data_IF_808359314725
#
_entry.id   IF_808359314725
#
_cell.length_a   1.000
_cell.length_b   1.000
_cell.length_c   1.000
_cell.angle_alpha   90.00
_cell.angle_beta   90.00
_cell.angle_gamma   90.00
#
_symmetry.space_group_name_H-M   'P 1'
#
loop_
_entity.id
_entity.type
_entity.pdbx_description
1 polymer ?
#
# COMPACT_ATOMS: atom_id res chain seq x y z
N UNK A 1 26.05 -18.21 9.82
CA UNK A 1 25.06 -17.69 10.47
C UNK A 1 23.63 -18.23 10.11
N UNK A 2 22.65 -19.06 11.24
CA UNK A 2 21.45 -19.86 10.87
C UNK A 2 20.50 -18.28 11.59
N UNK A 3 19.57 -17.99 10.03
CA UNK A 3 18.45 -17.45 10.39
C UNK A 3 17.01 -17.64 10.38
N UNK A 4 16.05 -17.59 11.00
CA UNK A 4 14.73 -17.82 10.87
C UNK A 4 14.20 -17.17 10.67
N UNK A 5 13.09 -17.46 9.55
CA UNK A 5 11.94 -16.56 9.34
C UNK A 5 10.65 -17.43 9.67
N UNK A 6 9.43 -16.33 9.77
CA UNK A 6 8.17 -17.50 10.01
C UNK A 6 7.16 -16.15 9.74
N UNK A 7 6.02 -16.76 8.86
CA UNK A 7 5.11 -15.95 8.47
C UNK A 7 3.62 -16.55 9.43
N UNK A 8 2.79 -16.61 10.20
CA UNK A 8 1.59 -16.89 10.41
C UNK A 8 0.28 -15.91 9.78
N UNK A 9 -0.62 -16.67 9.04
CA UNK A 9 -1.79 -15.41 8.67
C UNK A 9 -2.48 -16.19 9.63
N UNK A 10 -3.27 -15.87 10.27
CA UNK A 10 -4.93 -16.35 10.82
C UNK A 10 -5.83 -15.76 10.12
N UNK A 11 -6.73 -16.09 9.44
CA UNK A 11 -8.07 -15.21 8.97
C UNK A 11 -9.45 -15.82 8.83
N UNK A 12 -10.25 -15.15 8.98
CA UNK A 12 -11.83 -15.45 8.90
C UNK A 12 -11.81 -14.45 7.63
N UNK A 13 -12.67 -14.95 6.62
CA UNK A 13 -13.00 -14.52 5.04
C UNK A 13 -14.31 -14.66 4.94
N UNK A 14 -15.05 -13.81 4.90
CA UNK A 14 -16.75 -13.62 4.39
C UNK A 14 -16.28 -13.52 3.03
N UNK A 15 -17.06 -14.40 1.73
CA UNK A 15 -17.10 -14.17 0.66
C UNK A 15 -18.62 -13.86 0.24
N UNK A 16 -18.59 -12.89 -0.72
CA UNK A 16 -19.83 -12.24 -0.60
C UNK A 16 -20.34 -12.12 -2.33
N UNK A 17 -21.69 -12.23 -2.50
CA UNK A 17 -22.55 -12.79 -3.57
C UNK A 17 -23.57 -12.11 -4.01
N UNK A 18 -24.48 -11.40 -4.67
CA UNK A 18 -25.59 -10.16 -5.04
C UNK A 18 -26.16 -10.22 -3.55
N UNK A 19 -25.23 -9.51 -2.86
CA UNK A 19 -25.72 -8.91 -1.46
C UNK A 19 -26.00 -9.78 -0.25
N UNK A 20 -25.08 -11.04 -0.52
CA UNK A 20 -25.38 -12.49 0.65
C UNK A 20 -24.57 -12.57 1.09
N UNK A 21 -23.95 -13.08 2.32
CA UNK A 21 -23.11 -13.67 2.52
C UNK A 21 -22.86 -15.44 2.07
N UNK A 22 -22.12 -15.77 1.11
CA UNK A 22 -21.93 -17.18 -0.03
C UNK A 22 -21.36 -18.24 1.08
N UNK A 23 -20.50 -17.25 1.49
CA UNK A 23 -19.09 -18.73 2.49
C UNK A 23 -18.64 -17.56 3.37
N UNK A 24 -18.28 -19.01 4.08
CA UNK A 24 -17.34 -18.15 5.27
C UNK A 24 -16.31 -19.49 5.76
N UNK A 25 -15.20 -19.18 5.05
CA UNK A 25 -14.07 -19.60 5.34
C UNK A 25 -13.01 -18.98 6.47
N UNK A 26 -12.36 -19.90 7.30
CA UNK A 26 -10.99 -20.30 7.89
C UNK A 26 -9.36 -20.15 7.36
N UNK A 27 -8.58 -19.84 7.49
CA UNK A 27 -7.29 -20.34 6.64
C UNK A 27 -6.29 -19.49 8.11
N UNK A 28 -5.77 -20.86 8.91
CA UNK A 28 -4.33 -20.45 9.37
C UNK A 28 -3.53 -21.15 8.91
N UNK A 29 -2.44 -20.64 8.15
CA UNK A 29 -1.12 -21.04 7.60
C UNK A 29 -0.20 -19.95 8.27
N UNK A 30 1.19 -21.28 8.56
CA UNK A 30 2.30 -20.93 8.93
C UNK A 30 3.56 -21.40 7.65
N UNK A 31 3.96 -20.30 7.26
CA UNK A 31 5.10 -20.58 6.65
C UNK A 31 6.63 -20.10 7.02
N UNK A 32 7.78 -20.76 6.79
CA UNK A 32 8.72 -21.02 7.60
C UNK A 32 10.06 -21.06 6.84
N UNK A 33 11.36 -19.60 6.38
CA UNK A 33 11.89 -20.04 5.55
C UNK A 33 13.46 -20.37 6.81
N UNK A 34 14.16 -21.10 6.39
CA UNK A 34 15.39 -20.95 6.90
C UNK A 34 16.77 -20.54 6.46
N UNK A 35 17.64 -19.89 6.78
CA UNK A 35 18.82 -19.51 5.65
C UNK A 35 19.79 -19.41 6.27
N UNK A 36 20.97 -20.22 5.89
CA UNK A 36 22.57 -20.16 6.49
C UNK A 36 23.35 -19.37 5.09
N UNK A 37 24.00 -18.67 6.08
CA UNK A 37 24.54 -17.56 5.31
C UNK A 37 26.52 -17.82 5.91
N UNK A 38 27.35 -17.99 4.87
CA UNK A 38 28.59 -18.27 5.50
C UNK A 38 29.46 -18.29 4.31
N UNK A 39 30.65 -17.64 4.14
CA UNK A 39 31.85 -16.74 3.68
C UNK A 39 30.99 -15.66 2.12
N UNK A 40 30.34 -15.16 2.43
CA UNK A 40 29.37 -14.42 1.39
C UNK A 40 28.39 -14.67 0.96
N UNK A 41 28.11 -15.92 1.15
CA UNK A 41 27.12 -17.38 1.03
C UNK A 41 26.15 -17.53 1.23
N UNK A 42 24.31 -17.74 0.46
CA UNK A 42 23.72 -17.61 1.06
C UNK A 42 23.06 -18.79 0.29
N UNK A 43 22.39 -20.19 1.63
CA UNK A 43 21.45 -21.49 1.49
C UNK A 43 20.17 -21.25 2.11
N UNK A 44 19.00 -21.67 1.21
CA UNK A 44 17.64 -21.64 1.90
C UNK A 44 16.48 -22.69 1.72
N UNK A 45 16.43 -23.14 2.97
CA UNK A 45 14.89 -24.02 2.73
C UNK A 45 13.46 -23.37 3.13
N UNK A 46 12.58 -23.69 2.78
CA UNK A 46 11.14 -23.14 3.20
C UNK A 46 10.44 -24.46 3.14
N UNK A 47 9.58 -24.37 4.40
CA UNK A 47 8.59 -25.29 4.84
C UNK A 47 6.93 -24.28 5.21
N UNK A 48 5.84 -25.02 4.80
CA UNK A 48 4.88 -24.79 5.03
C UNK A 48 3.98 -25.81 5.90
N UNK A 49 3.75 -25.30 7.57
CA UNK A 49 3.02 -25.91 8.26
C UNK A 49 4.32 -26.30 8.96
N UNK A 50 4.23 -27.31 10.03
CA UNK A 50 5.16 -27.70 11.12
C UNK A 50 6.54 -28.82 10.16
N UNK A 51 7.47 -28.26 10.86
CA UNK A 51 8.86 -28.69 9.95
C UNK A 51 9.70 -29.39 11.49
N UNK A 52 10.79 -30.24 10.95
CA UNK A 52 11.74 -30.45 11.80
C UNK A 52 12.95 -29.29 11.77
N UNK A 53 13.12 -28.44 12.67
CA UNK A 53 13.95 -27.06 12.29
C UNK A 53 15.65 -27.73 11.74
N UNK A 54 15.98 -28.67 12.80
CA UNK A 54 16.94 -29.13 12.15
C UNK A 54 17.07 -29.40 10.69
N UNK A 55 16.70 -30.27 10.29
CA UNK A 55 16.30 -30.69 8.96
C UNK A 55 16.69 -29.73 7.87
N UNK A 56 15.94 -29.13 8.85
CA UNK A 56 15.62 -27.32 7.62
C UNK A 56 17.03 -26.86 7.08
N UNK A 57 17.44 -27.02 8.23
CA UNK A 57 18.42 -25.55 8.46
C UNK A 57 19.76 -26.68 8.35
N UNK A 58 19.55 -28.14 7.94
CA UNK A 58 20.68 -28.55 7.20
C UNK A 58 20.32 -28.74 6.00
N UNK A 59 19.35 -28.39 5.69
CA UNK A 59 18.83 -28.64 3.80
C UNK A 59 19.28 -27.07 3.13
N UNK A 60 19.31 -26.22 4.25
CA UNK A 60 19.80 -24.57 3.33
C UNK A 60 21.03 -24.85 3.76
N UNK A 61 21.98 -25.51 4.38
CA UNK A 61 23.46 -25.59 4.38
C UNK A 61 23.64 -26.36 3.39
N UNK A 62 23.08 -27.50 2.93
CA UNK A 62 23.53 -28.25 1.77
C UNK A 62 23.06 -27.15 0.49
N UNK A 63 21.84 -26.61 0.63
CA UNK A 63 21.71 -25.15 -0.37
C UNK A 63 22.86 -24.32 -0.62
N UNK A 64 23.76 -24.50 -0.10
CA UNK A 64 25.01 -23.38 -0.33
C UNK A 64 26.07 -23.70 -1.11
N UNK A 65 25.69 -24.85 -1.97
CA UNK A 65 26.45 -25.55 -3.18
C UNK A 65 26.02 -24.72 -4.10
N UNK A 66 24.32 -23.93 -4.03
CA UNK A 66 24.34 -23.41 -5.33
C UNK A 66 24.96 -22.25 -5.84
N UNK A 67 25.77 -21.32 -4.66
CA UNK A 67 27.37 -20.82 -4.67
C UNK A 67 26.44 -18.84 -5.00
N UNK A 68 25.19 -18.85 -4.47
CA UNK A 68 24.33 -17.90 -4.23
C UNK A 68 24.91 -16.24 -3.54
N UNK A 69 25.37 -15.59 -4.20
CA UNK A 69 26.20 -14.61 -3.20
C UNK A 69 25.23 -13.46 -2.38
N UNK A 70 25.78 -13.42 -1.47
CA UNK A 70 25.41 -12.69 -0.34
C UNK A 70 25.85 -12.27 0.85
N UNK A 71 27.03 -11.67 0.11
CA UNK A 71 28.10 -10.70 1.02
C UNK A 71 27.64 -9.46 1.76
N UNK A 72 26.68 -9.64 2.59
CA UNK A 72 26.08 -8.51 3.37
C UNK A 72 26.67 -8.63 5.22
N UNK A 73 26.13 -7.74 5.87
CA UNK A 73 26.61 -7.26 7.04
C UNK A 73 25.37 -7.99 7.71
N UNK A 74 24.97 -9.20 8.84
CA UNK A 74 24.12 -9.13 9.15
C UNK A 74 23.45 -8.28 10.37
N UNK A 75 22.02 -8.24 10.24
CA UNK A 75 21.59 -7.51 11.37
C UNK A 75 21.53 -8.54 12.35
N UNK A 76 22.11 -7.88 13.70
CA UNK A 76 22.44 -8.75 14.95
C UNK A 76 21.93 -7.66 16.19
N UNK A 77 22.14 -8.62 17.31
CA UNK A 77 21.87 -7.93 18.95
C UNK A 77 20.94 -6.90 18.76
N UNK A 78 19.92 -7.21 18.07
CA UNK A 78 18.35 -6.53 18.46
C UNK A 78 17.09 -6.82 18.52
N UNK A 79 16.55 -7.32 19.45
CA UNK A 79 15.09 -7.52 20.34
C UNK A 79 14.14 -6.71 20.27
N UNK A 80 13.05 -6.82 19.45
CA UNK A 80 11.80 -5.86 19.24
C UNK A 80 11.13 -6.40 19.17
N UNK A 81 9.91 -6.62 20.11
CA UNK A 81 8.50 -7.14 19.92
C UNK A 81 7.54 -6.15 19.57
N UNK A 82 6.57 -5.87 18.37
CA UNK A 82 5.56 -5.08 17.77
C UNK A 82 3.97 -6.07 17.96
N UNK A 83 3.33 -5.85 19.09
CA UNK A 83 2.32 -6.44 18.91
C UNK A 83 1.12 -5.61 19.18
N UNK A 84 0.03 -5.40 18.21
CA UNK A 84 -0.81 -4.46 17.94
C UNK A 84 -2.37 -4.92 18.14
N UNK A 85 -3.01 -4.78 19.49
CA UNK A 85 -3.87 -5.19 20.12
C UNK A 85 -5.26 -4.37 19.79
N UNK A 86 -5.00 -3.11 19.38
CA UNK A 86 -6.06 -1.60 18.89
C UNK A 86 -7.38 -2.35 18.13
N UNK A 87 -7.21 -3.96 17.76
CA UNK A 87 -8.56 -4.33 16.75
C UNK A 87 -9.29 -5.55 17.89
N UNK A 88 -10.84 -4.91 18.26
CA UNK A 88 -11.54 -5.72 19.48
C UNK A 88 -12.64 -6.84 18.17
N UNK A 89 -12.48 -6.55 16.89
CA UNK A 89 -13.60 -7.55 15.81
C UNK A 89 -13.54 -8.66 16.16
N UNK A 90 -14.70 -9.43 16.42
CA UNK A 90 -14.62 -11.23 16.63
C UNK A 90 -15.30 -11.04 14.87
N UNK A 91 -15.07 -12.30 14.73
CA UNK A 91 -15.71 -13.23 13.64
C UNK A 91 -17.30 -13.12 13.88
N UNK A 92 -18.08 -12.89 15.08
CA UNK A 92 -19.22 -13.20 15.50
C UNK A 92 -19.39 -11.69 14.81
N UNK A 93 -19.62 -10.62 15.85
CA UNK A 93 -19.76 -9.43 15.49
C UNK A 93 -19.41 -9.11 13.82
N UNK A 94 -18.10 -9.51 13.14
CA UNK A 94 -17.96 -8.89 11.85
C UNK A 94 -19.08 -9.59 10.80
N UNK A 95 -20.00 -10.77 11.36
CA UNK A 95 -20.73 -11.37 10.23
C UNK A 95 -21.97 -10.77 10.69
N UNK A 96 -22.36 -10.13 12.13
CA UNK A 96 -23.26 -9.73 12.23
C UNK A 96 -23.88 -8.27 11.42
N UNK A 97 -22.39 -7.58 11.17
CA UNK A 97 -22.26 -6.07 11.03
C UNK A 97 -22.52 -6.25 9.51
N UNK A 98 -21.73 -7.36 8.59
CA UNK A 98 -21.57 -7.50 7.30
C UNK A 98 -23.33 -7.82 6.55
N UNK A 99 -23.62 -8.83 7.59
CA UNK A 99 -25.29 -9.00 7.22
C UNK A 99 -25.98 -7.75 7.67
N UNK A 100 -26.06 -6.89 8.85
CA UNK A 100 -26.99 -5.33 8.66
C UNK A 100 -26.02 -4.82 7.67
N UNK A 101 -25.37 -4.57 7.09
CA UNK A 101 -24.72 -3.70 5.88
C UNK A 101 -25.62 -4.24 4.32
N UNK A 102 -25.26 -5.16 4.28
CA UNK A 102 -25.76 -6.05 2.91
C UNK A 102 -27.27 -5.96 2.90
N UNK A 103 -28.17 -5.99 4.06
CA UNK A 103 -29.55 -6.15 3.94
C UNK A 103 -30.00 -4.38 3.88
N UNK A 104 -29.44 -3.28 4.11
CA UNK A 104 -29.74 -2.17 4.29
C UNK A 104 -29.37 -1.79 2.91
N UNK A 105 -28.66 -1.94 2.36
CA UNK A 105 -27.74 -1.52 1.17
C UNK A 105 -28.64 -2.29 -0.13
N UNK A 106 -28.91 -3.02 -0.03
CA UNK A 106 -30.28 -4.12 -0.62
C UNK A 106 -31.48 -3.69 -0.55
N UNK A 107 -32.00 -2.97 0.60
CA UNK A 107 -33.61 -2.25 0.85
C UNK A 107 -33.30 -0.34 0.40
N UNK A 108 -31.94 -0.18 0.04
CA UNK A 108 -31.87 1.51 -0.43
C UNK A 108 -31.19 1.27 -1.63
N UNK A 109 -31.05 0.26 -2.57
CA UNK A 109 -30.47 0.63 -3.77
C UNK A 109 -30.82 -0.73 -4.68
N UNK A 110 -32.23 -1.17 -4.36
CA UNK A 110 -32.70 -2.69 -5.38
C UNK A 110 -31.62 -2.88 -6.32
N UNK A 111 -31.61 -1.75 -7.61
CA UNK A 111 -30.63 -1.80 -8.35
C UNK A 111 -29.35 -2.29 -8.60
N UNK A 112 -28.51 -2.84 -7.31
CA UNK A 112 -27.40 -3.01 -6.93
C UNK A 112 -27.00 -4.10 -6.02
N UNK A 113 -26.15 -4.70 -6.47
CA UNK A 113 -25.92 -6.16 -5.95
C UNK A 113 -23.96 -6.24 -5.44
N UNK A 114 -24.08 -6.37 -3.87
CA UNK A 114 -22.75 -5.77 -3.37
C UNK A 114 -21.62 -8.00 -3.73
N UNK A 115 -20.79 -7.21 -4.28
CA UNK A 115 -19.75 -8.79 -3.85
C UNK A 115 -18.73 -8.36 -3.64
N UNK A 116 -17.51 -9.30 -3.53
CA UNK A 116 -16.23 -9.56 -3.05
C UNK A 116 -16.04 -10.15 -1.72
N UNK A 117 -15.48 -9.60 -0.74
CA UNK A 117 -14.96 -10.56 0.32
C UNK A 117 -14.70 -9.52 1.69
N UNK A 118 -14.72 -9.68 2.60
CA UNK A 118 -14.36 -9.57 4.29
C UNK A 118 -13.59 -10.12 4.61
N UNK A 119 -12.56 -9.24 5.44
CA UNK A 119 -11.13 -10.32 5.66
C UNK A 119 -11.39 -9.91 7.25
N UNK A 120 -11.13 -10.93 8.18
CA UNK A 120 -10.62 -10.70 9.14
C UNK A 120 -9.03 -10.99 9.36
N UNK A 121 -8.06 -10.47 9.75
CA UNK A 121 -6.90 -11.41 9.65
C UNK A 121 -5.90 -10.99 10.86
N UNK A 122 -5.13 -12.30 11.03
CA UNK A 122 -4.02 -11.80 12.11
C UNK A 122 -3.24 -11.99 11.28
N UNK A 123 -2.23 -10.90 11.47
CA UNK A 123 -0.65 -11.65 10.35
C UNK A 123 0.43 -11.47 11.75
N UNK A 124 1.56 -12.72 11.63
CA UNK A 124 2.29 -12.56 12.49
C UNK A 124 3.57 -12.70 11.57
N UNK A 125 4.79 -12.04 11.44
CA UNK A 125 5.80 -11.94 11.33
C UNK A 125 7.05 -12.01 12.31
N UNK A 126 7.79 -13.11 12.22
CA UNK A 126 9.16 -12.95 13.12
C UNK A 126 10.21 -13.38 12.04
N UNK A 127 11.45 -12.89 12.86
CA UNK A 127 12.71 -13.42 12.22
C UNK A 127 14.11 -12.96 13.32
N UNK A 128 14.33 -14.28 13.25
CA UNK A 128 15.38 -14.59 14.66
C UNK A 128 16.54 -15.38 14.04
N UNK A 129 18.10 -15.11 14.21
CA UNK A 129 19.37 -15.52 13.95
C UNK A 129 20.13 -16.06 15.81
N UNK A 130 20.92 -16.37 15.07
CA UNK A 130 21.65 -17.23 16.12
C UNK A 130 23.22 -16.28 16.68
N UNK A 131 22.85 -14.79 15.92
CA UNK A 131 23.58 -13.63 16.28
C UNK A 131 22.92 -12.74 17.43
N UNK A 132 21.69 -12.87 18.11
CA UNK A 132 20.90 -11.81 18.73
C UNK A 132 20.11 -11.17 18.34
N UNK A 133 19.39 -11.55 16.93
CA UNK A 133 18.29 -11.03 16.35
C UNK A 133 16.95 -11.66 16.97
N UNK A 134 16.53 -10.71 17.18
CA UNK A 134 14.50 -12.05 17.91
C UNK A 134 13.73 -10.21 17.68
N UNK A 135 13.11 -10.50 16.18
CA UNK A 135 12.46 -9.53 15.71
C UNK A 135 10.65 -10.44 15.81
N UNK A 136 9.81 -9.48 16.40
CA UNK A 136 8.25 -10.22 16.37
C UNK A 136 7.63 -9.05 15.91
N UNK A 137 6.91 -8.84 14.47
CA UNK A 137 5.11 -8.27 14.41
C UNK A 137 4.36 -8.82 14.69
N UNK A 138 3.40 -8.36 15.24
CA UNK A 138 1.89 -8.78 15.33
C UNK A 138 0.72 -8.42 14.88
N UNK A 139 -0.09 -8.23 14.19
CA UNK A 139 -0.98 -7.53 14.09
C UNK A 139 -2.68 -7.65 13.52
N UNK A 140 -3.48 -7.29 14.29
CA UNK A 140 -4.89 -8.05 13.41
C UNK A 140 -5.46 -7.09 13.07
N UNK A 141 -6.34 -6.77 11.59
CA UNK A 141 -6.77 -6.19 11.12
C UNK A 141 -7.97 -6.79 10.28
N UNK A 142 -9.28 -5.84 10.20
CA UNK A 142 -10.34 -5.95 9.42
C UNK A 142 -10.16 -5.32 8.09
N UNK A 143 -10.51 -5.69 6.52
CA UNK A 143 -10.47 -5.65 5.50
C UNK A 143 -11.54 -5.90 5.22
N UNK A 144 -12.57 -4.45 4.46
CA UNK A 144 -13.87 -4.76 4.25
C UNK A 144 -13.95 -4.20 2.40
N UNK A 145 -14.14 -4.88 1.70
CA UNK A 145 -13.87 -4.85 0.31
C UNK A 145 -15.31 -5.26 -0.38
N UNK A 146 -16.05 -4.24 -1.15
CA UNK A 146 -16.91 -4.44 -1.69
C UNK A 146 -17.08 -4.13 -3.01
N UNK A 147 -17.49 -4.93 -4.07
CA UNK A 147 -17.85 -4.35 -5.38
C UNK A 147 -18.97 -4.11 -5.61
N UNK A 148 -19.16 -2.94 -5.73
CA UNK A 148 -20.98 -2.00 -6.15
C UNK A 148 -21.33 -2.35 -7.36
N UNK A 149 -22.00 -3.53 -7.70
CA UNK A 149 -22.36 -3.15 -9.19
C UNK A 149 -24.12 -3.18 -9.57
N UNK A 150 -24.49 -1.96 -10.72
CA UNK A 150 -26.16 -2.24 -10.65
C UNK A 150 -26.03 -3.45 -11.63
N UNK A 151 -27.74 -3.62 -11.46
CA UNK A 151 -28.22 -4.77 -12.42
C UNK A 151 -28.27 -4.73 -14.23
N UNK A 152 -28.15 -5.72 -14.72
CA UNK A 152 -28.22 -5.33 -15.95
C UNK A 152 -26.15 -5.15 -16.39
N UNK A 153 -25.72 -4.49 -15.97
CA UNK A 153 -24.50 -4.10 -16.20
C UNK A 153 -23.53 -5.63 -16.61
N UNK A 154 -22.97 -5.28 -17.76
CA UNK A 154 -22.17 -5.77 -18.36
C UNK A 154 -20.65 -6.16 -17.42
N UNK A 155 -20.83 -5.47 -16.85
CA UNK A 155 -19.10 -4.65 -16.22
C UNK A 155 -19.29 -5.34 -14.85
N UNK A 156 -17.79 -6.52 -14.60
CA UNK A 156 -17.76 -6.82 -12.92
C UNK A 156 -18.16 -5.84 -11.82
N UNK A 157 -18.17 -4.55 -12.14
CA UNK A 157 -18.05 -3.53 -10.70
C UNK A 157 -18.38 -2.38 -11.56
N UNK A 158 -19.06 -1.34 -10.92
CA UNK A 158 -19.67 0.14 -11.13
C UNK A 158 -18.98 1.07 -10.89
N UNK A 159 -18.86 0.51 -9.32
CA UNK A 159 -17.94 1.08 -8.44
C UNK A 159 -17.47 0.47 -7.60
N UNK A 160 -16.78 0.95 -6.35
CA UNK A 160 -16.52 0.13 -5.25
C UNK A 160 -16.01 0.75 -3.83
N UNK A 161 -16.18 0.28 -3.25
CA UNK A 161 -15.55 0.38 -1.44
C UNK A 161 -14.46 -0.29 -0.73
N UNK A 162 -13.63 -0.27 -0.38
CA UNK A 162 -12.23 -0.82 0.48
C UNK A 162 -12.63 -0.16 1.62
N UNK A 163 -11.71 -0.78 3.11
CA UNK A 163 -11.27 0.31 3.71
C UNK A 163 -10.13 -0.77 4.48
N UNK A 164 -9.26 -0.78 5.20
CA UNK A 164 -8.44 -1.42 6.34
C UNK A 164 -8.51 -0.71 7.37
N UNK A 165 -9.44 -1.40 8.44
CA UNK A 165 -9.27 -0.98 10.11
C UNK A 165 -9.08 -1.72 11.05
N UNK A 166 -8.91 -1.45 11.99
CA UNK A 166 -9.06 -2.23 13.42
C UNK A 166 -10.41 -1.67 14.07
N UNK A 167 -11.44 -1.14 13.31
CA UNK A 167 -12.53 -0.94 14.25
C UNK A 167 -13.78 -1.65 12.80
N UNK A 168 -14.47 -1.76 13.55
CA UNK A 168 -15.65 -2.03 12.24
C UNK A 168 -16.95 -1.11 12.91
N UNK A 169 -17.13 -0.38 12.32
CA UNK A 169 -18.22 0.94 12.17
C UNK A 169 -19.39 0.77 11.00
N UNK A 170 -20.18 -0.57 11.52
CA UNK A 170 -21.07 -0.71 10.01
C UNK A 170 -21.95 0.33 9.39
N UNK A 171 -22.26 1.38 10.21
CA UNK A 171 -22.96 2.47 9.38
C UNK A 171 -22.48 3.49 8.80
N UNK A 172 -21.32 3.49 9.70
CA UNK A 172 -20.35 4.58 8.73
C UNK A 172 -19.53 3.63 7.14
N UNK A 173 -19.69 2.25 7.28
CA UNK A 173 -19.51 1.59 6.02
C UNK A 173 -20.63 1.43 5.05
N UNK A 174 -22.02 1.93 5.51
CA UNK A 174 -22.71 1.85 4.96
C UNK A 174 -23.04 3.03 4.35
N UNK A 175 -22.74 4.06 4.95
CA UNK A 175 -22.78 5.67 4.45
C UNK A 175 -22.19 5.43 3.89
N UNK A 176 -20.94 5.52 3.76
CA UNK A 176 -20.11 5.72 2.49
C UNK A 176 -20.59 4.76 1.31
N UNK A 177 -20.54 2.99 1.14
CA UNK A 177 -21.28 2.05 0.22
C UNK A 177 -22.37 3.52 -0.22
N UNK A 178 -23.55 3.95 0.42
CA UNK A 178 -24.52 4.06 -0.27
C UNK A 178 -24.04 5.34 -0.99
N UNK A 179 -23.31 6.42 -0.39
CA UNK A 179 -22.56 7.49 -0.87
C UNK A 179 -22.34 7.13 -2.34
N UNK A 180 -21.06 6.20 -2.58
CA UNK A 180 -20.90 5.83 -4.03
C UNK A 180 -21.94 5.45 -5.15
N UNK A 181 -22.32 4.67 -4.28
CA UNK A 181 -24.04 3.91 -5.27
C UNK A 181 -24.43 5.57 -5.64
N UNK A 182 -24.92 6.33 -4.98
CA UNK A 182 -26.13 7.77 -5.42
C UNK A 182 -24.97 8.29 -6.07
N UNK A 183 -23.97 8.63 -6.09
CA UNK A 183 -22.99 9.17 -6.68
C UNK A 183 -22.76 8.48 -8.12
N UNK A 184 -22.78 7.20 -8.19
CA UNK A 184 -22.34 6.70 -9.29
C UNK A 184 -24.10 7.03 -10.43
N UNK A 185 -24.94 7.16 -9.80
CA UNK A 185 -25.92 7.45 -10.58
C UNK A 185 -26.17 8.24 -11.09
N UNK A 186 -26.32 9.27 -9.66
CA UNK A 186 -26.00 10.75 -10.40
C UNK A 186 -24.91 11.29 -10.85
N UNK A 187 -25.12 11.65 -12.35
CA UNK A 187 -23.95 12.65 -13.26
C UNK A 187 -24.08 14.10 -12.65
N UNK A 188 -22.66 13.94 -13.15
CA UNK A 188 -21.79 15.74 -12.96
C UNK A 188 -21.76 15.78 -14.53
N UNK A 189 -21.15 17.18 -14.82
CA UNK A 189 -20.60 18.23 -15.47
C UNK A 189 -18.97 18.25 -15.11
N UNK A 190 -18.21 18.37 -15.96
CA UNK A 190 -17.18 18.44 -15.99
C UNK A 190 -16.63 19.96 -15.16
N UNK A 191 -16.16 19.61 -13.80
CA UNK A 191 -15.95 21.69 -13.51
C UNK A 191 -14.88 22.03 -14.39
N UNK A 192 -14.93 23.52 -13.92
CA UNK A 192 -14.07 24.47 -14.13
C UNK A 192 -12.67 24.58 -13.40
N UNK A 193 -11.55 24.37 -13.97
CA UNK A 193 -10.07 24.47 -12.90
C UNK A 193 -10.25 23.50 -11.94
N UNK A 194 -10.81 22.19 -11.80
CA UNK A 194 -10.64 21.08 -10.97
C UNK A 194 -9.22 21.05 -10.52
N UNK A 195 -8.93 20.59 -9.25
CA UNK A 195 -8.17 19.93 -8.77
C UNK A 195 -8.61 18.06 -8.96
N UNK A 196 -7.11 17.38 -9.43
CA UNK A 196 -7.32 16.41 -9.05
C UNK A 196 -7.26 15.55 -7.59
N UNK A 197 -7.81 14.72 -7.40
CA UNK A 197 -7.51 14.24 -6.49
C UNK A 197 -6.99 12.40 -6.27
N UNK A 198 -6.05 11.94 -5.78
CA UNK A 198 -5.67 10.64 -5.81
C UNK A 198 -5.42 9.67 -4.58
N UNK A 199 -5.19 8.69 -4.43
CA UNK A 199 -4.51 8.33 -3.26
C UNK A 199 -3.09 8.55 -3.19
N UNK A 200 -2.43 8.21 -2.37
CA UNK A 200 -0.93 8.30 -2.18
C UNK A 200 -0.23 7.69 -3.30
N UNK A 201 -0.38 6.54 -2.82
CA UNK A 201 -0.36 5.53 -3.72
C UNK A 201 0.26 5.47 -5.37
N UNK A 202 -1.10 5.50 -5.66
CA UNK A 202 -1.26 4.93 -6.71
C UNK A 202 -0.28 6.65 -7.74
N UNK A 203 -0.37 7.96 -7.21
CA UNK A 203 0.73 8.49 -7.67
C UNK A 203 2.09 8.52 -7.52
N UNK A 204 2.33 7.52 -6.26
CA UNK A 204 3.69 7.29 -5.90
C UNK A 204 4.66 6.71 -6.58
N UNK A 205 4.41 5.24 -7.32
CA UNK A 205 4.72 4.66 -8.05
C UNK A 205 5.70 4.75 -8.54
N UNK A 206 5.79 5.90 -9.39
CA UNK A 206 6.91 6.57 -9.51
C UNK A 206 8.03 6.21 -8.93
N UNK A 207 7.80 7.05 -8.06
CA UNK A 207 9.50 7.12 -7.17
C UNK A 207 10.07 5.46 -6.86
N UNK A 208 8.68 4.75 -6.51
CA UNK A 208 9.70 3.34 -6.33
C UNK A 208 10.45 3.00 -7.84
N UNK A 209 9.60 3.47 -8.88
CA UNK A 209 10.51 3.05 -9.63
C UNK A 209 12.13 3.76 -10.08
N UNK A 210 11.96 5.36 -9.64
CA UNK A 210 13.11 6.30 -9.97
C UNK A 210 13.94 6.29 -8.63
N UNK A 211 13.21 6.13 -7.11
CA UNK A 211 13.76 6.27 -6.05
C UNK A 211 14.66 4.74 -6.25
N UNK A 212 14.49 3.79 -6.77
CA UNK A 212 15.39 2.33 -6.64
C UNK A 212 16.59 2.25 -6.56
N UNK A 213 17.14 2.26 -5.40
CA UNK A 213 18.85 2.00 -5.75
C UNK A 213 19.76 1.51 -6.79
N UNK A 214 19.02 0.04 -7.15
CA UNK A 214 19.59 -0.42 -8.35
C UNK A 214 19.83 0.30 -9.60
N UNK A 215 18.58 0.63 -9.90
CA UNK A 215 18.41 2.19 -10.87
C UNK A 215 19.17 3.48 -10.64
N UNK A 216 18.65 3.72 -9.19
CA UNK A 216 20.25 5.05 -9.73
C UNK A 216 21.23 4.41 -9.91
N UNK A 217 22.01 3.48 -9.22
CA UNK A 217 22.92 3.02 -8.87
C UNK A 217 23.67 2.42 -10.41
N UNK A 218 22.68 2.28 -11.73
CA UNK A 218 22.62 1.78 -12.72
C UNK A 218 23.30 2.90 -13.93
N UNK A 219 22.25 4.57 -13.24
CA UNK A 219 21.86 5.01 -14.03
C UNK A 219 20.52 5.50 -14.94
N UNK A 220 19.61 4.17 -14.62
CA UNK A 220 18.63 3.93 -15.47
C UNK A 220 17.05 4.88 -14.76
N UNK A 221 17.71 5.75 -13.52
CA UNK A 221 16.90 6.50 -12.88
C UNK A 221 16.97 7.82 -13.92
N UNK A 222 15.71 8.71 -13.41
CA UNK A 222 15.25 9.63 -14.26
C UNK A 222 16.18 10.69 -13.26
N UNK A 223 16.23 10.53 -11.71
CA UNK A 223 16.69 11.27 -10.80
C UNK A 223 18.36 11.19 -11.09
N UNK A 224 18.83 10.15 -12.08
CA UNK A 224 20.00 10.33 -11.85
C UNK A 224 20.80 11.84 -11.77
N UNK A 225 21.94 11.65 -11.07
CA UNK A 225 22.63 13.20 -10.53
C UNK A 225 21.98 13.74 -10.05
N UNK A 226 21.02 13.67 -9.54
CA UNK A 226 19.71 14.78 -8.71
C UNK A 226 19.84 14.80 -7.26
N UNK A 227 20.72 13.65 -6.66
CA UNK A 227 20.93 13.40 -5.52
C UNK A 227 20.86 15.20 -4.76
N UNK A 228 20.30 15.81 -3.60
CA UNK A 228 20.98 16.97 -3.43
C UNK A 228 20.20 17.79 -3.91
N UNK A 229 19.30 17.67 -5.09
CA UNK A 229 18.75 18.95 -5.97
C UNK A 229 17.04 19.27 -5.25
N UNK A 230 17.08 20.45 -5.54
CA UNK A 230 15.39 20.59 -5.74
C UNK A 230 14.60 20.17 -6.87
N UNK A 231 13.82 19.72 -7.02
CA UNK A 231 12.73 19.36 -8.25
C UNK A 231 11.43 19.18 -7.80
N UNK A 232 10.80 19.74 -6.62
CA UNK A 232 9.48 19.73 -6.57
C UNK A 232 9.23 20.48 -5.11
N UNK A 233 8.04 20.81 -4.99
CA UNK A 233 7.86 21.77 -4.23
C UNK A 233 8.78 21.57 -2.67
N UNK A 234 8.10 22.85 -2.42
CA UNK A 234 9.06 22.54 -0.54
C UNK A 234 7.72 21.66 0.11
N UNK A 235 6.77 22.15 -0.49
CA UNK A 235 5.63 21.19 0.67
C UNK A 235 5.58 19.58 0.47
N UNK A 236 6.41 19.39 -0.62
CA UNK A 236 6.70 18.38 -0.89
C UNK A 236 7.58 17.28 -0.28
N UNK A 237 7.57 16.11 1.05
CA UNK A 237 8.04 15.61 1.22
C UNK A 237 7.95 14.14 0.74
N UNK A 238 8.56 13.06 0.47
CA UNK A 238 8.45 11.27 0.54
C UNK A 238 9.40 10.51 1.45
N UNK A 239 8.79 9.74 2.56
CA UNK A 239 9.47 9.26 2.78
C UNK A 239 8.99 7.57 3.29
N UNK A 240 10.12 6.29 3.58
CA UNK A 240 9.17 5.19 3.44
C UNK A 240 8.52 5.57 4.89
N UNK A 241 7.40 4.57 4.58
CA UNK A 241 6.24 4.52 5.45
C UNK A 241 6.81 3.39 6.25
N UNK A 242 6.91 3.49 7.74
CA UNK A 242 6.64 1.97 8.23
C UNK A 242 5.72 2.24 9.37
N UNK A 243 5.19 3.37 9.92
CA UNK A 243 4.39 2.94 11.12
C UNK A 243 3.24 2.24 11.10
N UNK A 244 3.19 0.95 11.98
CA UNK A 244 2.56 -0.05 11.66
C UNK A 244 0.71 0.42 11.95
N UNK A 245 0.69 1.52 12.66
CA UNK A 245 -0.83 2.18 13.05
C UNK A 245 -1.49 2.71 11.81
N UNK A 246 -0.35 3.28 11.50
CA UNK A 246 -0.77 3.91 9.94
C UNK A 246 -1.27 3.24 8.74
N UNK A 247 -0.40 2.45 8.75
CA UNK A 247 -0.46 1.41 7.25
C UNK A 247 -0.02 -0.06 7.08
N UNK A 248 -0.74 -0.26 8.49
CA UNK A 248 -0.48 -1.86 8.81
C UNK A 248 0.55 -2.74 8.21
N UNK A 249 1.99 -2.21 8.25
CA UNK A 249 3.38 -2.68 8.21
C UNK A 249 3.93 -3.19 8.92
N UNK A 250 5.41 -4.26 8.94
CA UNK A 250 5.80 -4.42 9.59
C UNK A 250 7.09 -3.09 9.53
N UNK A 251 8.16 -3.29 11.27
CA UNK A 251 8.65 -2.26 11.31
C UNK A 251 10.16 -2.78 10.51
N UNK A 252 10.11 -3.99 10.30
CA UNK A 252 11.29 -4.60 9.90
C UNK A 252 11.42 -4.97 8.46
N UNK A 253 12.28 -5.15 7.80
CA UNK A 253 12.42 -5.67 6.10
C UNK A 253 12.81 -7.04 6.60
N UNK A 254 12.77 -7.65 5.26
CA UNK A 254 13.68 -9.31 4.90
C UNK A 254 14.41 -9.71 5.73
N UNK A 255 15.70 -8.55 5.64
CA UNK A 255 17.29 -8.83 6.39
C UNK A 255 16.95 -8.55 7.96
N UNK A 256 16.15 -7.98 8.52
CA UNK A 256 16.14 -7.63 9.75
C UNK A 256 16.62 -6.27 10.15
N UNK A 257 16.31 -5.18 9.24
CA UNK A 257 16.57 -4.05 9.50
C UNK A 257 15.37 -3.26 9.52
N UNK A 258 16.01 -2.89 10.52
CA UNK A 258 14.76 -1.45 11.22
C UNK A 258 14.82 0.38 10.61
N UNK A 259 14.34 0.83 10.19
CA UNK A 259 14.73 1.86 9.98
C UNK A 259 14.47 2.99 10.65
N UNK A 260 15.60 4.02 10.30
CA UNK A 260 15.49 5.13 11.52
C UNK A 260 14.40 6.19 10.86
N UNK A 261 14.15 7.28 11.16
CA UNK A 261 13.53 8.36 10.74
C UNK A 261 14.49 8.98 9.89
N UNK A 262 15.36 9.59 10.07
CA UNK A 262 16.36 9.72 9.08
C UNK A 262 16.84 9.19 7.71
N UNK A 263 17.22 8.03 8.14
CA UNK A 263 17.13 7.18 7.01
C UNK A 263 15.70 6.55 5.76
N UNK A 264 14.74 6.65 6.21
CA UNK A 264 13.87 6.87 5.92
C UNK A 264 13.02 7.57 4.72
N UNK A 265 13.78 9.08 5.15
CA UNK A 265 13.22 10.12 4.34
C UNK A 265 14.45 9.79 3.00
N UNK A 266 13.14 9.60 1.81
CA UNK A 266 13.93 9.78 0.29
C UNK A 266 13.97 11.37 -0.09
N UNK A 267 12.82 12.08 -0.07
CA UNK A 267 12.73 13.37 -0.92
C UNK A 267 12.22 14.04 0.67
N UNK A 268 13.11 15.33 0.86
CA UNK A 268 13.00 16.15 2.16
C UNK A 268 12.92 17.81 1.40
N UNK A 269 11.61 18.55 1.61
CA UNK A 269 11.33 19.68 1.10
C UNK A 269 11.28 20.03 -0.57
N UNK A 270 11.00 18.95 -1.27
CA UNK A 270 11.28 18.72 -2.85
C UNK A 270 12.64 18.58 -3.39
N UNK A 271 13.65 18.62 -2.04
CA UNK A 271 15.30 17.96 -2.64
C UNK A 271 15.39 16.59 -2.62
N UNK A 272 15.98 15.53 -3.36
CA UNK A 272 15.85 14.32 -3.52
C UNK A 272 17.18 13.91 -2.50
N UNK A 273 17.01 13.50 -1.34
CA UNK A 273 17.96 12.97 -0.27
C UNK A 273 18.57 11.71 -0.64
N UNK A 274 17.75 10.59 -1.10
CA UNK A 274 18.71 9.38 -1.49
C UNK A 274 17.93 8.37 -1.79
N UNK A 275 18.21 6.84 -2.80
CA UNK A 275 17.41 5.96 -2.92
C UNK A 275 16.94 5.37 -2.00
N UNK A 276 16.08 4.27 -2.14
CA UNK A 276 15.57 3.21 -1.18
C UNK A 276 16.98 1.87 -1.65
N UNK A 277 17.06 1.18 -0.43
CA UNK A 277 18.57 -0.06 -0.72
C UNK A 277 17.92 -0.96 0.07
N UNK A 278 18.20 -2.56 -0.37
CA UNK A 278 18.69 -3.38 0.52
C UNK A 278 19.99 -3.64 0.83
N UNK A 279 20.75 -4.26 1.84
CA UNK A 279 21.84 -4.52 2.02
C UNK A 279 22.95 -4.27 0.59
N UNK A 280 22.35 -5.21 -0.13
CA UNK A 280 23.33 -5.44 -0.86
C UNK A 280 23.55 -4.53 -2.28
N UNK A 281 22.31 -4.13 -2.42
CA UNK A 281 22.29 -2.87 -3.34
C UNK A 281 23.30 -1.45 -2.71
N UNK A 282 22.91 -1.17 -1.32
CA UNK A 282 23.57 -0.19 -0.87
C UNK A 282 25.39 -0.72 -0.74
N UNK A 283 25.49 -1.71 -0.66
CA UNK A 283 27.04 -1.78 -0.79
C UNK A 283 27.36 -2.00 -1.91
N UNK A 284 27.00 -2.30 -3.10
CA UNK A 284 27.30 -2.76 -4.44
C UNK A 284 27.03 -1.48 -4.87
N UNK A 285 26.41 -0.40 -4.57
CA UNK A 285 26.63 0.74 -5.56
C UNK A 285 27.07 2.43 -4.30
N UNK A 286 27.35 1.83 -3.25
CA UNK A 286 27.99 2.91 -2.10
C UNK A 286 27.10 3.66 -1.58
N UNK A 287 25.81 3.26 -1.55
CA UNK A 287 24.55 3.90 -0.72
C UNK A 287 24.11 3.21 0.81
N UNK A 288 23.57 4.25 1.50
CA UNK A 288 23.00 3.78 2.65
C UNK A 288 22.11 2.95 2.57
N UNK A 289 22.11 1.84 3.53
CA UNK A 289 21.00 0.67 3.95
C UNK A 289 19.53 1.28 4.30
N UNK A 290 18.76 1.26 3.28
CA UNK A 290 17.25 2.27 4.03
C UNK A 290 16.55 1.02 4.39
N UNK A 291 16.79 -0.08 4.98
CA UNK A 291 16.04 -1.60 5.20
C UNK A 291 14.92 -1.89 3.77
N UNK A 292 15.23 -1.68 2.61
CA UNK A 292 14.22 -2.60 1.83
C UNK A 292 13.94 -3.38 0.98
N UNK A 293 14.11 -4.74 1.85
CA UNK A 293 14.97 -5.82 1.59
C UNK A 293 13.18 -6.11 1.67
N UNK A 294 12.69 -7.33 0.68
CA UNK A 294 11.81 -7.94 0.76
C UNK A 294 12.08 -9.50 -0.02
N UNK A 295 10.93 -10.07 -0.40
CA UNK A 295 10.93 -11.90 -0.62
C UNK A 295 10.09 -12.55 -0.33
N UNK A 296 9.59 -13.80 -0.70
CA UNK A 296 9.33 -15.10 0.01
C UNK A 296 9.81 -15.56 1.11
N UNK A 297 9.30 -16.07 2.26
CA UNK A 297 9.75 -16.68 3.39
C UNK A 297 11.06 -17.33 2.43
N UNK A 298 10.48 -17.81 1.70
CA UNK A 298 11.68 -19.11 0.90
C UNK A 298 12.52 -18.37 -0.15
N UNK A 299 13.10 -17.35 0.01
CA UNK A 299 13.81 -16.72 -1.30
C UNK A 299 14.63 -15.91 -0.43
N UNK A 300 15.99 -15.80 -1.43
CA UNK A 300 17.13 -14.44 -1.12
C UNK A 300 16.24 -12.94 -0.84
N UNK A 301 16.59 -12.15 -0.05
CA UNK A 301 16.04 -11.22 0.06
C UNK A 301 16.74 -10.44 -0.79
N UNK A 302 15.90 -9.46 -1.44
CA UNK A 302 16.37 -8.44 -2.34
C UNK A 302 15.36 -7.28 -2.32
N UNK A 303 15.99 -5.87 -3.12
CA UNK A 303 15.47 -4.75 -2.87
C UNK A 303 13.92 -5.02 -3.36
N UNK A 304 12.94 -4.36 -2.28
CA UNK A 304 11.49 -4.86 -2.92
C UNK A 304 11.39 -2.85 -2.82
N UNK A 305 10.21 -2.81 -3.60
CA UNK A 305 9.86 -1.41 -3.11
C UNK A 305 9.05 -1.14 -1.99
N UNK A 306 9.59 -0.43 -0.85
CA UNK A 306 8.48 -0.20 0.29
C UNK A 306 7.50 0.79 0.34
N UNK A 307 6.57 0.32 1.10
CA UNK A 307 5.27 1.30 1.47
C UNK A 307 6.24 3.04 1.39
N UNK A 308 5.89 3.43 0.99
CA UNK A 308 6.40 5.30 0.79
C UNK A 308 4.86 6.40 0.49
N UNK A 309 4.90 7.07 1.76
CA UNK A 309 4.11 8.41 1.83
C UNK A 309 4.80 9.59 1.65
N UNK A 310 3.64 10.46 1.00
CA UNK A 310 4.57 11.85 1.27
C UNK A 310 3.64 12.51 2.71
N UNK A 311 4.43 13.68 3.17
CA UNK A 311 4.36 14.09 3.90
C UNK A 311 3.23 14.88 4.14
N UNK A 312 2.20 14.13 5.48
CA UNK A 312 0.60 15.10 5.80
C UNK A 312 0.82 16.28 6.22
N UNK A 313 0.35 17.63 5.00
CA UNK A 313 -0.02 18.37 5.53
C UNK A 313 -1.01 19.10 6.74
N UNK A 314 -0.70 20.55 6.72
CA UNK A 314 -1.87 21.05 7.97
C UNK A 314 -2.96 20.96 7.48
N UNK A 315 -3.26 21.10 6.43
CA UNK A 315 -4.64 21.20 5.59
C UNK A 315 -5.63 19.83 5.53
N UNK A 316 -6.97 20.38 5.42
CA UNK A 316 -8.01 19.08 4.86
C UNK A 316 -8.01 19.02 3.46
N UNK A 317 -8.91 18.18 3.20
CA UNK A 317 -9.09 17.64 1.65
C UNK A 317 -9.49 19.08 1.36
N UNK A 318 -10.76 19.71 1.99
CA UNK A 318 -11.33 20.89 1.86
C UNK A 318 -11.16 22.43 1.63
N UNK A 319 -10.04 21.99 2.64
CA UNK A 319 -8.79 23.18 2.78
C UNK A 319 -7.90 23.45 1.11
N UNK A 320 -7.52 22.17 0.96
CA UNK A 320 -6.93 21.88 -0.06
C UNK A 320 -7.34 22.26 -1.36
N UNK A 321 -8.75 22.17 -1.58
CA UNK A 321 -9.65 22.33 -2.74
C UNK A 321 -9.73 23.65 -2.81
N UNK A 322 -9.58 24.69 -1.80
CA UNK A 322 -9.60 26.55 -1.95
C UNK A 322 -11.16 26.64 -2.03
N UNK A 323 -12.33 25.97 -2.30
CA UNK A 323 -13.81 26.22 -2.58
C UNK A 323 -13.75 26.16 -3.80
N UNK A 324 -12.59 25.16 -4.53
CA UNK A 324 -13.26 24.75 -5.35
C UNK A 324 -13.42 23.00 -5.50
N UNK A 325 -14.73 23.01 -6.62
CA UNK A 325 -14.17 21.49 -6.72
C UNK A 325 -13.33 20.35 -7.19
N UNK A 326 -12.98 19.49 -6.12
CA UNK A 326 -12.38 18.56 -6.93
C UNK A 326 -13.01 17.38 -8.03
N UNK A 327 -11.90 16.78 -8.54
CA UNK A 327 -12.53 15.00 -8.99
C UNK A 327 -11.52 14.12 -8.21
N UNK A 328 -12.65 13.59 -8.17
CA UNK A 328 -11.77 11.83 -7.18
C UNK A 328 -11.51 11.04 -8.13
N UNK A 329 -10.34 10.71 -8.48
CA UNK A 329 -10.23 8.99 -9.07
C UNK A 329 -10.28 7.91 -8.72
N UNK A 330 -11.60 7.50 -9.24
CA UNK A 330 -11.49 6.08 -8.55
C UNK A 330 -10.76 5.24 -9.11
N UNK A 331 -10.77 4.97 -10.41
CA UNK A 331 -10.06 4.38 -11.61
C UNK A 331 -9.81 4.76 -12.71
N UNK A 332 -8.14 4.99 -12.61
CA UNK A 332 -7.23 5.24 -14.00
C UNK A 332 -6.54 4.24 -14.27
N UNK A 333 -6.59 3.49 -15.61
CA UNK A 333 -5.86 1.94 -16.03
C UNK A 333 -5.53 2.26 -17.56
N UNK A 334 -4.46 2.15 -17.64
CA UNK A 334 -3.93 1.72 -19.47
C UNK A 334 -3.10 3.07 -19.27
N UNK A 335 -2.99 3.81 -18.36
CA UNK A 335 -1.59 4.48 -18.37
C UNK A 335 -0.69 4.15 -17.77
N UNK A 336 0.43 5.31 -17.74
CA UNK A 336 1.95 4.73 -17.29
C UNK A 336 2.59 6.42 -16.78
N UNK A 337 3.92 6.25 -16.60
CA UNK A 337 4.55 7.79 -16.91
C UNK A 337 6.13 7.26 -17.83
N UNK A 338 6.04 7.85 -18.94
CA UNK A 338 6.48 7.86 -19.65
C UNK A 338 8.43 7.68 -19.34
N UNK A 339 9.45 7.32 -19.88
CA UNK A 339 10.46 6.95 -19.80
C UNK A 339 10.92 9.03 -19.43
N UNK A 340 10.63 9.72 -19.89
CA UNK A 340 10.64 11.43 -19.31
C UNK A 340 9.87 11.79 -18.19
N UNK A 341 9.14 11.24 -18.11
CA UNK A 341 7.95 11.47 -16.59
C UNK A 341 7.03 12.20 -16.94
N UNK A 342 6.79 11.56 -18.02
CA UNK A 342 5.10 12.18 -18.11
C UNK A 342 4.21 11.15 -18.02
N UNK A 343 3.10 11.55 -17.33
CA UNK A 343 2.00 10.64 -16.84
C UNK A 343 0.69 11.11 -17.50
N UNK A 344 0.19 9.85 -18.58
CA UNK A 344 -1.30 9.89 -19.22
C UNK A 344 -1.89 9.04 -18.75
N UNK A 345 -2.59 9.19 -18.16
CA UNK A 345 -3.41 7.54 -17.83
C UNK A 345 -5.51 8.06 -18.18
N UNK A 346 -5.87 7.29 -19.38
CA UNK A 346 -7.40 7.14 -19.07
C UNK A 346 -7.40 6.93 -17.43
N UNK A 347 -9.17 7.73 -17.69
CA UNK A 347 -9.51 8.01 -16.16
C UNK A 347 -11.17 7.35 -16.55
N UNK A 348 -11.44 5.99 -16.17
CA UNK A 348 -13.03 5.14 -16.65
C UNK A 348 -13.82 5.34 -15.24
N UNK A 349 -13.30 6.14 -13.91
CA UNK A 349 -14.17 6.31 -12.71
C UNK A 349 -14.04 7.38 -12.03
N UNK A 350 -14.70 8.31 -11.93
CA UNK A 350 -13.78 9.40 -11.03
C UNK A 350 -16.02 9.96 -11.26
N UNK A 351 -15.37 10.90 -9.46
CA UNK A 351 -16.65 11.53 -8.92
C UNK A 351 -16.02 12.86 -8.88
N UNK A 352 -17.31 13.90 -9.19
CA UNK A 352 -17.26 15.24 -8.40
C UNK A 352 -17.08 15.70 -6.94
N UNK A 353 -16.41 15.91 -6.42
CA UNK A 353 -16.06 16.55 -4.86
C UNK A 353 -16.00 17.76 -4.57
N UNK A 354 -16.78 18.44 -3.24
CA UNK A 354 -16.86 19.43 -2.71
C UNK A 354 -15.39 19.43 -1.31
N UNK A 355 -15.11 18.26 -1.41
CA UNK A 355 -13.83 17.81 -0.47
C UNK A 355 -14.42 16.61 0.68
N UNK A 356 -16.14 16.56 0.90
CA UNK A 356 -16.69 16.37 1.70
C UNK A 356 -17.61 15.35 1.56
N UNK A 357 -18.18 15.23 0.02
CA UNK A 357 -19.17 14.37 -0.42
C UNK A 357 -19.19 14.34 -1.33
N UNK A 358 -19.65 13.16 -2.27
CA UNK A 358 -19.60 12.92 -3.57
C UNK A 358 -20.76 13.29 -4.32
N UNK A 359 -20.52 14.27 -5.40
CA UNK A 359 -21.75 15.07 -5.86
C UNK A 359 -21.79 13.95 -7.25
N UNK A 360 -21.47 13.77 -7.86
CA UNK A 360 -21.95 13.02 -8.98
C UNK A 360 -20.76 12.48 -10.06
N UNK A 361 -21.03 11.13 -10.69
CA UNK A 361 -20.28 10.72 -11.83
C UNK A 361 -19.68 11.31 -12.81
N UNK A 362 -18.41 11.41 -13.29
CA UNK A 362 -17.96 12.33 -14.62
C UNK A 362 -17.77 11.34 -15.92
N UNK A 363 -18.25 12.56 -16.95
CA UNK A 363 -17.68 11.30 -17.80
C UNK A 363 -16.13 10.81 -17.84
N UNK A 364 -16.09 9.86 -18.55
CA UNK A 364 -14.85 9.33 -19.26
C UNK A 364 -13.59 10.91 -19.59
N UNK A 365 -12.16 10.64 -19.47
CA UNK A 365 -11.16 11.42 -19.41
C UNK A 365 -9.57 10.91 -19.59
N UNK A 366 -9.06 11.85 -20.33
CA UNK A 366 -7.61 11.56 -20.00
C UNK A 366 -6.97 12.44 -19.04
N UNK A 367 -6.15 11.99 -18.01
CA UNK A 367 -5.19 13.22 -17.38
C UNK A 367 -3.61 12.88 -17.51
N UNK A 368 -3.29 13.95 -17.76
CA UNK A 368 -1.85 14.16 -18.16
C UNK A 368 -1.24 14.84 -17.38
N UNK A 369 0.11 15.37 -17.06
CA UNK A 369 0.91 16.37 -16.58
C UNK A 369 2.41 15.44 -16.49
N UNK A 370 3.22 16.33 -16.25
CA UNK A 370 4.58 15.75 -16.04
C UNK A 370 5.04 15.40 -14.27
N UNK A 371 5.80 14.62 -14.02
CA UNK A 371 5.66 14.55 -12.32
C UNK A 371 6.52 15.44 -11.65
N UNK A 372 7.75 16.54 -12.83
CA UNK A 372 7.79 17.75 -12.24
C UNK A 372 6.91 18.55 -11.91
N UNK A 373 5.58 18.73 -12.54
CA UNK A 373 4.83 19.64 -12.33
C UNK A 373 3.25 19.23 -11.12
N UNK A 374 3.08 17.46 -11.49
CA UNK A 374 2.43 16.99 -10.33
C UNK A 374 2.66 17.26 -8.82
N UNK A 375 3.94 16.99 -8.64
CA UNK A 375 4.37 17.25 -7.42
C UNK A 375 5.78 18.59 -6.87
N UNK A 376 5.58 19.48 -8.26
CA UNK A 376 6.08 20.75 -8.26
C UNK A 376 5.00 21.84 -8.06
N UNK A 377 4.89 22.65 -9.17
CA UNK A 377 4.00 24.01 -8.83
C UNK A 377 2.57 23.43 -8.94
N UNK A 378 2.34 22.26 -9.39
CA UNK A 378 1.31 22.31 -9.00
C UNK A 378 0.71 21.10 -7.96
N UNK A 379 1.30 20.70 -7.28
CA UNK A 379 0.80 20.11 -6.02
C UNK A 379 0.39 21.20 -4.73
N UNK A 380 -0.76 20.87 -3.88
CA UNK A 380 -1.45 21.08 -3.33
C UNK A 380 -0.69 20.81 -1.81
N UNK A 381 -1.16 19.17 -1.56
CA UNK A 381 -0.20 18.63 -0.15
C UNK A 381 -0.71 17.77 -0.07
N UNK A 382 -0.83 16.71 0.62
CA UNK A 382 -1.63 15.64 1.13
C UNK A 382 -2.35 15.91 2.38
N UNK A 383 -3.60 15.53 2.07
CA UNK A 383 -4.75 16.21 3.50
C UNK A 383 -4.29 15.20 4.63
N UNK A 384 -4.82 16.74 5.83
CA UNK A 384 -4.55 15.99 6.93
C UNK A 384 -5.60 14.98 7.14
N UNK A 385 -6.94 15.54 6.74
CA UNK A 385 -7.88 14.27 7.02
C UNK A 385 -7.80 13.04 6.21
N UNK A 386 -8.76 11.95 6.72
CA UNK A 386 -8.12 10.86 5.79
C UNK A 386 -10.13 10.61 5.24
N UNK A 387 -9.83 10.14 3.90
CA UNK A 387 -11.35 9.92 3.16
C UNK A 387 -11.93 8.89 3.19
N UNK A 388 -13.07 8.60 4.16
CA UNK A 388 -13.43 7.49 4.31
C UNK A 388 -13.79 6.71 3.22
N UNK A 389 -14.33 7.33 2.11
CA UNK A 389 -15.17 6.70 1.35
C UNK A 389 -13.90 6.14 0.43
N UNK A 390 -12.49 7.13 0.06
CA UNK A 390 -11.06 6.01 -0.32
C UNK A 390 -10.34 5.32 0.70
N UNK A 391 -10.44 4.11 0.86
CA UNK A 391 -10.09 3.40 1.74
C UNK A 391 -9.51 4.39 3.32
N UNK A 392 -10.18 5.14 3.57
CA UNK A 392 -9.90 6.16 5.27
C UNK A 392 -7.89 6.13 4.79
N UNK A 393 -7.83 6.70 3.45
CA UNK A 393 -6.58 7.20 2.99
C UNK A 393 -6.31 8.30 3.32
N UNK A 394 -5.40 9.45 2.91
CA UNK A 394 -4.58 10.76 3.26
C UNK A 394 -5.00 11.10 1.94
N UNK A 395 -4.64 12.36 1.03
CA UNK A 395 -5.32 12.08 -0.21
C UNK A 395 -4.44 13.09 -1.10
N UNK A 396 -3.80 13.05 -2.03
CA UNK A 396 -3.38 13.61 -2.80
C UNK A 396 -3.68 14.69 -3.62
N UNK A 397 -3.42 16.15 -3.57
CA UNK A 397 -4.40 16.98 -4.17
C UNK A 397 -2.95 17.75 -5.39
N UNK A 398 -3.63 17.81 -6.58
CA UNK A 398 -2.63 18.57 -7.72
C UNK A 398 -3.28 18.71 -8.77
N UNK A 399 -3.07 19.92 -9.60
CA UNK A 399 -3.48 19.97 -10.65
C UNK A 399 -2.63 19.17 -12.31
N UNK A 400 -3.58 18.87 -12.90
CA UNK A 400 -3.24 17.83 -14.03
C UNK A 400 -4.17 18.34 -15.28
N UNK A 401 -3.76 18.19 -16.81
CA UNK A 401 -4.11 18.41 -17.52
C UNK A 401 -5.75 17.45 -17.61
N UNK A 402 -7.10 17.84 -18.24
CA UNK A 402 -7.99 16.90 -18.73
C UNK A 402 -7.98 16.97 -19.83
N UNK A 403 -8.53 16.44 -20.97
CA UNK A 403 -8.40 15.94 -22.12
C UNK A 403 -9.72 14.68 -22.01
N UNK A 404 -11.27 15.22 -22.52
CA UNK A 404 -12.24 14.16 -22.69
C UNK A 404 -12.24 13.64 -24.13
N UNK A 405 -12.52 12.64 -23.81
CA UNK A 405 -12.51 11.52 -24.78
C UNK A 405 -13.94 11.40 -25.80
#
# INVERSE_FOLDING_TARGET
>A
MKEKISQTLKQVSLSLHQSEIQAIRKKNITKTGYRVIRDGKIGIAGAIGQADEAAMFEQAEKNLAYGIDYDVIPSENLVSKTVIEDCDVTAASMVKGVKYVLKELKSMHPDFSVSHKVNLSTVELSLQNDRGLDLLHRDKTLQVGFLLRQQGSSDILNTAFSVVSRQFEPERVLEASSGMIKAYIETASMPKDPYIIMDGRSLTDIFARHLNGSNMGTGASLFNGKIGYKLFSEDFSLSIDRDPYENFTCLFDSEGVMVDEDTAVLIKNGAIQRPYTDKRTAKKYNFMPTGSAGGSYDSVPSLSAPSMLPSVSDKTLKELLDGRYGILVVMASGGDFTPDGIFASPVQLSYLTDGERLLGRLPEFTLKASIYDIFGKDYRGFSKDKFYMMGNEHMIVTKMDIELL
#
